data_IF_579367021479
#
_entry.id   IF_579367021479
#
_cell.length_a   1.000
_cell.length_b   1.000
_cell.length_c   1.000
_cell.angle_alpha   90.00
_cell.angle_beta   90.00
_cell.angle_gamma   90.00
#
_symmetry.space_group_name_H-M   'P 1'
#
loop_
_entity.id
_entity.type
_entity.pdbx_description
1 polymer ?
#
# COMPACT_ATOMS: atom_id res chain seq x y z
N UNK A 1 -6.92 -6.26 -19.77
CA UNK A 1 -7.66 -5.05 -19.89
C UNK A 1 -7.46 -4.30 -19.03
N UNK A 2 -6.43 -3.22 -19.07
CA UNK A 2 -6.31 -2.16 -17.88
C UNK A 2 -7.69 -1.18 -18.33
N UNK A 3 -8.73 -1.12 -17.70
CA UNK A 3 -9.83 -0.18 -17.92
C UNK A 3 -9.84 1.62 -17.28
N UNK A 4 -9.56 2.28 -18.33
CA UNK A 4 -9.04 3.19 -17.22
C UNK A 4 -10.51 4.15 -16.55
N UNK A 5 -10.86 3.73 -15.43
CA UNK A 5 -12.32 4.48 -14.81
C UNK A 5 -11.36 6.50 -14.84
N UNK A 6 -12.71 6.98 -15.13
CA UNK A 6 -12.40 8.65 -14.73
C UNK A 6 -12.70 9.11 -14.03
N UNK A 7 -12.21 9.37 -12.84
CA UNK A 7 -12.35 9.74 -11.54
C UNK A 7 -13.22 10.87 -11.35
N UNK A 8 -13.93 10.85 -11.05
CA UNK A 8 -14.97 11.98 -10.85
C UNK A 8 -15.07 12.56 -9.00
N UNK A 9 -15.35 13.82 -9.09
CA UNK A 9 -15.59 14.46 -7.98
C UNK A 9 -14.50 14.39 -6.72
N UNK A 10 -13.12 14.47 -7.23
CA UNK A 10 -12.03 15.00 -6.28
C UNK A 10 -11.94 16.14 -5.78
N UNK A 11 -11.75 16.14 -4.29
CA UNK A 11 -11.36 17.21 -3.72
C UNK A 11 -10.45 16.84 -2.65
N UNK A 12 -9.40 17.56 -2.58
CA UNK A 12 -8.07 17.45 -2.35
C UNK A 12 -8.10 18.51 -1.29
N UNK A 13 -7.29 18.44 -0.16
CA UNK A 13 -7.26 19.43 1.28
C UNK A 13 -5.39 18.63 1.65
N UNK A 14 -4.70 19.83 0.80
CA UNK A 14 -2.92 19.14 1.51
C UNK A 14 -2.86 17.93 1.35
N UNK A 15 -2.60 16.72 2.31
CA UNK A 15 -2.31 15.76 1.87
C UNK A 15 -3.48 14.40 1.67
N UNK A 16 -4.68 15.37 2.27
CA UNK A 16 -6.14 14.15 2.03
C UNK A 16 -6.97 14.46 0.63
N UNK A 17 -7.69 13.31 -0.05
CA UNK A 17 -7.58 13.22 -0.89
C UNK A 17 -9.21 12.56 -1.08
N UNK A 18 -10.40 13.06 -1.61
CA UNK A 18 -11.22 11.82 -1.76
C UNK A 18 -12.01 11.67 -3.33
N UNK A 19 -12.18 10.56 -3.76
CA UNK A 19 -12.09 10.22 -5.16
C UNK A 19 -13.12 9.27 -5.21
N UNK A 20 -14.01 9.31 -6.14
CA UNK A 20 -15.41 8.31 -6.62
C UNK A 20 -14.70 7.54 -7.99
N UNK A 21 -14.74 6.50 -8.45
CA UNK A 21 -14.76 5.68 -9.84
C UNK A 21 -16.48 4.91 -9.59
N UNK A 22 -16.61 4.49 -10.90
CA UNK A 22 -17.67 3.65 -11.58
C UNK A 22 -17.05 2.39 -10.95
N UNK A 23 -17.84 1.70 -10.31
CA UNK A 23 -17.75 0.09 -9.37
C UNK A 23 -17.93 -0.64 -10.41
N UNK A 24 -16.76 -1.54 -11.06
CA UNK A 24 -17.00 -2.51 -12.08
C UNK A 24 -18.13 -3.18 -12.14
N UNK A 25 -19.02 -3.32 -13.03
CA UNK A 25 -19.87 -3.78 -13.69
C UNK A 25 -19.72 -5.49 -13.44
N UNK A 26 -19.11 -6.02 -14.05
CA UNK A 26 -18.65 -7.01 -14.86
C UNK A 26 -17.10 -7.61 -13.62
N UNK A 27 -17.35 -8.06 -12.53
CA UNK A 27 -16.44 -8.61 -11.61
C UNK A 27 -16.92 -10.58 -12.02
N UNK A 28 -15.98 -11.36 -11.74
CA UNK A 28 -15.93 -12.67 -11.88
C UNK A 28 -16.93 -12.58 -10.31
N UNK A 29 -17.46 -14.02 -10.14
CA UNK A 29 -18.14 -14.54 -8.96
C UNK A 29 -17.14 -14.56 -7.81
N UNK A 30 -17.17 -13.72 -7.03
CA UNK A 30 -16.38 -13.86 -5.32
C UNK A 30 -14.95 -12.84 -5.82
N UNK A 31 -15.01 -12.00 -6.57
CA UNK A 31 -14.60 -10.81 -6.94
C UNK A 31 -15.06 -9.42 -5.92
N UNK A 32 -14.34 -9.35 -5.01
CA UNK A 32 -14.28 -7.50 -5.05
C UNK A 32 -13.22 -6.76 -4.70
N UNK A 33 -12.65 -5.92 -4.10
CA UNK A 33 -11.86 -4.69 -4.30
C UNK A 33 -11.00 -5.21 -3.03
N UNK A 34 -9.69 -5.71 -3.46
CA UNK A 34 -8.90 -5.74 -2.33
C UNK A 34 -7.50 -5.16 -2.14
N UNK A 35 -7.60 -4.45 -2.61
CA UNK A 35 -6.21 -3.10 -2.79
C UNK A 35 -6.44 -1.87 -3.59
N UNK A 36 -5.86 -1.31 -2.96
CA UNK A 36 -5.87 -0.02 -3.45
C UNK A 36 -4.48 1.21 -3.76
N UNK A 37 -3.78 1.12 -4.22
CA UNK A 37 -2.56 2.04 -3.93
C UNK A 37 -2.72 3.12 -5.11
N UNK A 38 -2.28 4.32 -4.05
CA UNK A 38 -1.26 5.18 -5.16
C UNK A 38 0.17 5.33 -5.89
N UNK A 39 -0.21 5.56 -7.00
CA UNK A 39 0.82 5.05 -8.11
C UNK A 39 1.97 6.38 -7.99
N UNK A 40 2.85 6.65 -7.10
CA UNK A 40 4.09 7.43 -7.35
C UNK A 40 4.91 7.95 -8.75
N UNK A 41 5.29 8.83 -8.98
CA UNK A 41 6.10 9.40 -10.31
C UNK A 41 6.99 7.96 -10.46
N UNK A 42 7.19 7.76 -12.10
CA UNK A 42 7.41 6.59 -12.19
C UNK A 42 6.94 4.94 -12.41
N UNK A 43 5.46 5.21 -12.36
CA UNK A 43 4.74 4.05 -11.80
C UNK A 43 4.86 3.33 -10.87
N UNK A 44 5.72 3.58 -9.55
CA UNK A 44 6.01 2.54 -8.59
C UNK A 44 4.56 2.83 -7.75
N UNK A 45 4.27 1.85 -7.27
CA UNK A 45 3.26 1.56 -6.29
C UNK A 45 3.77 2.31 -5.00
N UNK A 46 3.37 4.05 -4.34
CA UNK A 46 4.25 4.79 -3.48
C UNK A 46 3.54 4.16 -1.82
N UNK A 47 2.59 4.03 -1.69
CA UNK A 47 1.59 3.44 -0.62
C UNK A 47 0.20 2.58 -0.30
N UNK A 48 0.08 1.95 -0.23
CA UNK A 48 -1.21 1.56 -0.06
C UNK A 48 -2.51 2.01 0.51
N UNK A 49 -3.66 2.06 0.38
CA UNK A 49 -4.63 2.92 0.91
C UNK A 49 -5.44 1.83 1.68
N UNK A 50 -5.61 2.26 3.02
CA UNK A 50 -6.37 1.29 4.18
C UNK A 50 -7.62 1.57 3.39
N UNK A 51 -8.38 -0.70 3.11
CA UNK A 51 -9.49 -0.59 2.90
C UNK A 51 -10.48 0.16 3.56
N UNK A 52 -10.49 0.48 4.69
CA UNK A 52 -11.65 0.94 5.85
C UNK A 52 -11.86 2.64 5.31
N UNK A 53 -11.11 2.78 4.38
CA UNK A 53 -11.34 4.05 3.55
C UNK A 53 -12.21 4.37 2.61
N UNK A 54 -12.43 3.43 2.11
CA UNK A 54 -13.05 2.52 1.08
C UNK A 54 -14.84 1.97 1.32
N UNK A 55 -15.17 2.82 0.35
CA UNK A 55 -17.04 1.77 0.47
C UNK A 55 -17.90 2.22 -0.88
N UNK A 56 -18.58 0.88 -1.20
CA UNK A 56 -19.34 1.49 -2.60
C UNK A 56 -20.33 1.77 -2.08
N UNK A 57 -20.90 2.83 -3.25
CA UNK A 57 -22.29 3.25 -2.32
C UNK A 57 -23.24 2.83 -3.77
N UNK A 58 -24.62 2.78 -3.59
CA UNK A 58 -25.56 2.51 -4.80
C UNK A 58 -26.79 3.37 -4.88
N UNK A 59 -26.57 3.89 -6.06
CA UNK A 59 -27.73 4.78 -6.05
C UNK A 59 -28.71 4.21 -7.60
N UNK A 60 -29.53 3.77 -7.39
CA UNK A 60 -30.53 3.29 -8.43
C UNK A 60 -29.72 2.12 -8.77
N UNK A 61 -29.77 1.79 -10.16
CA UNK A 61 -28.67 0.90 -10.76
C UNK A 61 -27.09 0.60 -10.96
N UNK A 62 -26.72 2.02 -10.43
CA UNK A 62 -25.49 2.55 -10.53
C UNK A 62 -24.58 2.59 -9.00
N UNK A 63 -23.62 1.81 -9.15
CA UNK A 63 -22.96 1.11 -8.39
C UNK A 63 -21.64 2.41 -7.95
N UNK A 64 -20.99 2.83 -7.09
CA UNK A 64 -19.43 3.46 -6.84
C UNK A 64 -18.76 3.42 -5.92
N UNK A 65 -17.79 3.38 -6.22
CA UNK A 65 -16.25 2.83 -5.10
C UNK A 65 -16.07 4.30 -5.33
N UNK A 66 -16.31 4.25 -3.85
CA UNK A 66 -15.67 5.78 -3.04
C UNK A 66 -14.47 5.89 -1.74
N UNK A 67 -13.45 6.29 -2.35
CA UNK A 67 -12.20 6.08 -1.43
C UNK A 67 -11.75 7.67 -0.69
N UNK A 68 -11.20 7.77 0.56
CA UNK A 68 -10.27 8.99 1.03
C UNK A 68 -8.62 8.04 0.97
N UNK A 69 -7.88 9.01 0.57
CA UNK A 69 -6.67 8.82 1.01
C UNK A 69 -5.77 10.06 1.72
N UNK A 70 -5.67 9.94 3.18
CA UNK A 70 -5.67 10.58 3.72
C UNK A 70 -4.39 10.96 3.62
N UNK A 71 -3.04 10.15 2.82
CA UNK A 71 -1.56 10.40 2.64
C UNK A 71 -1.39 10.88 1.42
N UNK A 72 -2.12 11.33 0.57
CA UNK A 72 -2.25 11.24 -0.83
C UNK A 72 -1.22 12.28 -1.04
N UNK A 73 -0.17 12.60 -2.28
CA UNK A 73 1.06 13.26 -2.77
C UNK A 73 -0.05 15.30 -2.76
N UNK A 74 0.73 16.02 -1.99
CA UNK A 74 -0.09 16.98 -2.01
C UNK A 74 0.23 18.08 -3.48
N UNK A 75 -0.59 18.56 -3.39
CA UNK A 75 -0.89 19.14 -5.02
C UNK A 75 0.85 20.54 -5.58
N UNK A 76 1.45 20.79 -4.22
CA UNK A 76 2.77 21.35 -4.63
C UNK A 76 3.40 20.48 -5.05
N UNK A 77 3.22 18.84 -4.96
CA UNK A 77 4.54 17.70 -5.76
C UNK A 77 3.46 17.81 -6.95
N UNK A 78 2.19 17.26 -7.12
CA UNK A 78 1.94 16.84 -8.81
C UNK A 78 1.09 17.39 -8.45
N UNK A 79 0.52 17.61 -9.74
CA UNK A 79 -0.82 18.16 -10.07
C UNK A 79 -1.96 16.60 -10.82
N UNK A 80 -1.27 15.60 -11.18
CA UNK A 80 -1.89 14.05 -11.11
C UNK A 80 -1.38 13.41 -10.20
N UNK A 81 -2.75 12.47 -9.59
CA UNK A 81 -2.44 11.24 -8.93
C UNK A 81 -3.02 10.40 -9.36
N UNK A 82 -2.40 9.49 -9.76
CA UNK A 82 -2.65 7.87 -10.29
C UNK A 82 -3.34 6.49 -9.38
N UNK A 83 -4.43 6.46 -9.70
CA UNK A 83 -4.52 5.23 -8.51
C UNK A 83 -4.99 3.75 -8.94
N UNK A 84 -4.18 2.61 -8.26
CA UNK A 84 -4.65 1.26 -9.36
C UNK A 84 -4.81 0.66 -8.01
N UNK A 85 -6.68 0.20 -8.64
CA UNK A 85 -7.72 -0.66 -8.15
C UNK A 85 -7.36 -2.26 -8.27
N UNK A 86 -7.43 -2.64 -7.31
CA UNK A 86 -7.05 -4.15 -7.54
C UNK A 86 -8.51 -5.25 -7.40
N UNK A 87 -8.88 -5.62 -7.96
CA UNK A 87 -10.41 -6.68 -7.80
C UNK A 87 -9.92 -8.04 -7.87
N UNK A 88 -10.56 -8.50 -6.85
CA UNK A 88 -9.87 -10.21 -6.71
C UNK A 88 -10.63 -11.04 -6.18
N UNK A 89 -10.53 -12.19 -5.72
CA UNK A 89 -11.21 -12.96 -4.25
C UNK A 89 -9.99 -13.03 -3.61
N UNK A 90 -10.71 -12.91 -2.56
CA UNK A 90 -9.86 -12.60 -0.99
C UNK A 90 -8.35 -13.28 -0.89
N UNK A 91 -9.50 -14.96 -0.93
CA UNK A 91 -8.26 -15.53 -0.78
C UNK A 91 -7.82 -15.74 -1.76
N UNK A 92 -7.23 -15.34 -2.97
CA UNK A 92 -5.84 -14.92 -3.51
C UNK A 92 -4.68 -13.65 -2.61
N UNK A 93 -5.07 -13.17 -1.84
CA UNK A 93 -4.61 -12.25 -1.40
C UNK A 93 -4.38 -12.31 0.69
N UNK A 94 -4.71 -13.66 0.47
CA UNK A 94 -4.09 -13.92 1.63
C UNK A 94 -3.06 -14.10 2.38
N UNK A 95 -1.50 -13.74 1.51
CA UNK A 95 -0.62 -13.73 1.92
C UNK A 95 0.22 -12.31 2.26
N UNK A 96 0.57 -12.23 3.38
CA UNK A 96 1.16 -10.68 3.97
C UNK A 96 2.39 -10.33 2.43
N UNK A 97 2.05 -8.78 2.02
CA UNK A 97 2.93 -8.29 1.28
C UNK A 97 3.82 -6.89 2.19
N UNK A 98 4.63 -6.93 1.17
CA UNK A 98 5.59 -5.58 2.18
C UNK A 98 5.20 -4.23 1.85
N UNK A 99 5.09 -3.23 1.94
CA UNK A 99 4.77 -2.00 1.58
C UNK A 99 5.76 -1.46 0.69
N UNK A 100 6.84 -1.72 0.55
CA UNK A 100 7.96 -1.39 -0.50
C UNK A 100 8.66 -2.77 -0.91
N UNK A 101 8.90 -2.68 -2.36
CA UNK A 101 9.38 -3.87 -3.11
C UNK A 101 10.89 -3.58 -2.32
N UNK A 102 11.39 -2.60 -2.18
CA UNK A 102 12.94 -2.50 -1.74
C UNK A 102 12.88 -1.66 -0.51
N UNK A 103 13.79 -1.80 -0.03
CA UNK A 103 14.14 -1.08 1.42
C UNK A 103 15.39 -0.63 1.81
N UNK A 104 15.82 0.16 1.71
CA UNK A 104 16.99 0.90 1.14
C UNK A 104 17.32 1.68 2.77
N UNK A 105 18.25 1.42 3.53
CA UNK A 105 18.81 2.28 4.79
C UNK A 105 20.56 3.05 4.21
N UNK A 106 21.02 3.67 4.71
CA UNK A 106 22.32 4.03 4.46
C UNK A 106 22.95 4.32 5.82
N UNK A 107 24.22 3.39 5.76
CA UNK A 107 24.88 3.79 7.23
C UNK A 107 26.06 4.09 7.02
N UNK A 108 26.44 5.13 8.17
CA UNK A 108 27.58 6.12 7.14
C UNK A 108 28.72 5.04 8.25
N UNK A 109 29.58 5.19 8.01
CA UNK A 109 31.08 4.70 8.49
C UNK A 109 31.40 5.18 9.77
N UNK A 110 31.13 6.50 9.90
CA UNK A 110 31.28 7.34 11.16
C UNK A 110 30.13 7.38 12.28
N UNK A 111 28.74 6.24 12.17
CA UNK A 111 27.98 6.42 13.22
C UNK A 111 28.71 5.27 13.75
N UNK A 112 28.84 5.66 15.13
CA UNK A 112 28.97 4.40 16.00
C UNK A 112 27.88 3.52 16.49
N UNK A 113 27.33 3.02 15.44
CA UNK A 113 26.74 1.78 15.81
C UNK A 113 26.22 1.05 17.12
N UNK A 114 25.94 1.06 17.90
CA UNK A 114 26.26 0.25 19.29
C UNK A 114 25.41 -0.85 19.10
N UNK A 115 25.86 -1.93 19.40
CA UNK A 115 25.16 -3.15 19.61
C UNK A 115 23.18 -3.01 19.80
N UNK A 116 22.41 -3.16 18.92
CA UNK A 116 21.56 -3.11 19.00
C UNK A 116 20.01 -2.26 18.50
N UNK A 117 21.35 -1.18 18.06
CA UNK A 117 20.87 0.21 16.93
C UNK A 117 20.28 -0.27 15.96
N UNK A 118 18.70 -0.02 15.72
CA UNK A 118 17.52 -0.14 14.79
C UNK A 118 18.21 0.80 13.90
N UNK A 119 18.70 -0.30 12.33
CA UNK A 119 18.94 0.48 11.34
C UNK A 119 17.90 0.76 10.38
N UNK A 120 16.32 0.00 10.19
CA UNK A 120 15.68 0.45 9.79
C UNK A 120 14.10 -0.49 10.32
N UNK A 121 13.39 -0.49 9.84
CA UNK A 121 11.99 -0.82 9.71
C UNK A 121 11.27 -1.41 8.38
N UNK A 122 10.68 -2.73 8.36
CA UNK A 122 10.18 -3.33 7.48
C UNK A 122 8.76 -2.78 7.48
N UNK A 123 7.98 -2.82 6.66
CA UNK A 123 6.01 -3.01 6.92
C UNK A 123 5.52 -3.89 5.89
N UNK A 124 4.73 -4.72 6.61
CA UNK A 124 3.99 -5.69 5.37
C UNK A 124 2.59 -5.65 6.17
N UNK A 125 1.66 -6.17 5.39
CA UNK A 125 0.09 -5.70 5.57
C UNK A 125 -0.41 -7.30 4.95
N UNK A 126 -1.39 -7.79 6.19
CA UNK A 126 -2.18 -8.81 6.02
C UNK A 126 -3.57 -7.89 5.91
N UNK A 127 -4.65 -8.52 4.70
CA UNK A 127 -5.79 -8.15 4.48
C UNK A 127 -6.99 -8.75 5.59
N UNK A 128 -6.73 -9.85 6.33
CA UNK A 128 -7.04 -10.39 7.47
C UNK A 128 -7.22 -9.31 8.43
N UNK A 129 -6.01 -8.87 8.89
CA UNK A 129 -5.59 -8.27 9.70
C UNK A 129 -4.69 -9.13 10.59
N UNK A 130 -4.10 -10.23 10.38
CA UNK A 130 -3.57 -11.00 10.74
C UNK A 130 -2.38 -10.59 11.27
N UNK A 131 -1.57 -11.42 12.14
CA UNK A 131 -0.72 -11.11 13.12
C UNK A 131 0.90 -11.76 12.36
N UNK A 132 1.55 -10.91 11.34
CA UNK A 132 2.45 -11.13 11.17
C UNK A 132 3.96 -11.30 12.01
N UNK A 133 4.29 -12.36 11.40
CA UNK A 133 5.92 -12.70 11.89
C UNK A 133 7.17 -12.64 10.30
N UNK A 134 7.92 -11.52 11.14
CA UNK A 134 8.93 -11.27 10.46
C UNK A 134 10.47 -12.34 10.70
N UNK A 135 10.90 -12.60 9.37
CA UNK A 135 12.18 -13.61 9.61
C UNK A 135 13.31 -12.55 8.10
N UNK A 136 14.19 -12.97 8.57
CA UNK A 136 15.30 -12.38 7.55
C UNK A 136 15.70 -13.63 6.49
N UNK A 137 15.77 -14.03 5.18
CA UNK A 137 16.31 -14.67 4.76
C UNK A 137 17.72 -13.97 3.69
N UNK A 138 19.28 -14.36 4.38
CA UNK A 138 19.95 -13.72 3.71
C UNK A 138 20.74 -15.12 2.76
N UNK A 139 21.26 -15.28 1.76
CA UNK A 139 21.58 -15.78 0.72
C UNK A 139 23.58 -15.42 1.14
N UNK A 140 24.14 -14.69 2.22
CA UNK A 140 25.77 -14.30 2.22
C UNK A 140 25.67 -14.77 3.52
N UNK A 141 27.07 -14.84 3.62
CA UNK A 141 28.03 -15.29 5.11
C UNK A 141 28.18 -13.92 6.23
N UNK A 142 27.43 -13.17 5.90
CA UNK A 142 27.34 -12.04 6.41
C UNK A 142 26.52 -12.02 7.76
N UNK A 143 26.23 -12.86 8.23
CA UNK A 143 25.16 -12.81 9.55
C UNK A 143 24.73 -11.58 10.70
N UNK A 144 25.43 -10.60 10.10
CA UNK A 144 25.18 -9.31 11.27
C UNK A 144 24.20 -8.70 11.73
N UNK A 145 22.96 -8.80 10.71
CA UNK A 145 21.71 -8.48 10.35
C UNK A 145 20.99 -9.10 11.49
N UNK A 146 19.89 -8.75 12.93
CA UNK A 146 18.38 -9.79 12.96
C UNK A 146 17.39 -8.85 13.05
N UNK A 147 16.53 -9.41 12.55
CA UNK A 147 15.10 -8.58 12.26
C UNK A 147 13.95 -9.24 14.02
N UNK A 148 13.19 -8.27 14.67
CA UNK A 148 12.50 -8.32 15.29
C UNK A 148 11.47 -8.68 14.75
N UNK A 149 11.11 -10.04 15.19
CA UNK A 149 9.93 -11.23 14.60
C UNK A 149 8.52 -10.62 14.42
N UNK A 150 8.08 -9.61 15.50
CA UNK A 150 7.27 -8.91 15.70
C UNK A 150 6.60 -7.22 15.09
N UNK A 151 7.83 -6.90 14.59
CA UNK A 151 7.81 -5.18 14.48
C UNK A 151 8.29 -4.68 12.90
N UNK A 152 9.16 -5.56 12.12
CA UNK A 152 9.96 -5.82 11.58
C UNK A 152 10.93 -4.99 11.29
N UNK A 153 11.58 -4.41 12.39
CA UNK A 153 13.00 -3.38 12.99
C UNK A 153 13.85 -4.57 12.57
N UNK A 154 15.07 -4.07 11.89
CA UNK A 154 16.13 -4.82 11.92
C UNK A 154 17.54 -3.88 12.22
N UNK A 155 18.11 -4.59 12.75
CA UNK A 155 19.39 -4.55 13.39
C UNK A 155 20.65 -4.84 13.48
#
# INVERSE_FOLDING_TARGET
MAEAASMEGLKQTESTIYGRIQYPERLQKDQQLVRVYEIGPGGIRRHLIDLKNTWVARKGDVSQLNFIDPNALPPALTSQLTFEFIFAKSEDFNTPFFTQHYYQEQILEDMKIQPFTVIGKVAAHSLEGEKLNYSLVSQNEYENFVINTKTGKFK
#
